data_IF_151772495665
#
_entry.id   IF_151772495665
#
_cell.length_a   1.000
_cell.length_b   1.000
_cell.length_c   1.000
_cell.angle_alpha   90.00
_cell.angle_beta   90.00
_cell.angle_gamma   90.00
#
_symmetry.space_group_name_H-M   'P 1'
#
loop_
_entity.id
_entity.type
_entity.pdbx_description
1 polymer ?
#
# COMPACT_ATOMS: atom_id res chain seq x y z
N UNK A 1 2.14 24.79 0.05
CA UNK A 1 1.76 23.25 0.13
C UNK A 1 2.26 22.98 1.48
N UNK A 2 1.69 21.69 1.89
CA UNK A 2 2.51 21.18 3.06
C UNK A 2 3.11 19.71 2.56
N UNK A 3 4.03 19.19 3.72
CA UNK A 3 3.97 17.51 2.97
C UNK A 3 3.54 16.80 3.99
N UNK A 4 2.37 15.73 3.81
CA UNK A 4 2.01 14.89 4.38
C UNK A 4 2.46 14.59 5.59
N UNK A 5 2.77 15.15 6.51
CA UNK A 5 2.92 14.98 8.15
C UNK A 5 2.95 13.26 8.46
N UNK A 6 2.27 12.13 7.27
CA UNK A 6 1.97 10.97 8.08
C UNK A 6 2.31 9.90 7.05
N UNK A 7 3.35 10.35 6.35
CA UNK A 7 3.79 9.50 5.09
C UNK A 7 4.67 8.47 6.14
N UNK A 8 4.12 6.90 5.79
CA UNK A 8 4.70 6.14 6.50
C UNK A 8 5.85 5.46 5.89
N UNK A 9 5.95 5.73 4.45
CA UNK A 9 6.59 4.84 3.41
C UNK A 9 6.74 5.65 1.84
N UNK A 10 7.84 5.30 1.31
CA UNK A 10 8.04 5.92 0.33
C UNK A 10 9.08 7.05 0.13
N UNK A 11 9.39 7.66 -1.41
CA UNK A 11 10.47 8.45 -1.42
C UNK A 11 10.03 9.80 -2.00
N UNK A 12 8.74 10.06 -2.43
CA UNK A 12 8.59 10.65 -2.98
C UNK A 12 7.56 11.50 -2.39
N UNK A 13 7.90 13.27 -2.25
CA UNK A 13 7.04 14.51 -1.17
C UNK A 13 5.69 14.04 -1.90
N UNK A 14 4.80 13.30 -1.09
CA UNK A 14 3.88 13.70 -1.51
C UNK A 14 2.82 15.25 -1.10
N UNK A 15 1.94 16.36 -1.68
CA UNK A 15 1.77 17.45 -1.15
C UNK A 15 0.61 17.37 -1.27
N UNK A 16 0.11 17.97 0.13
CA UNK A 16 -1.22 18.14 0.81
C UNK A 16 -2.02 19.54 -0.35
N UNK A 17 -3.26 19.48 -0.84
CA UNK A 17 -3.32 20.60 -1.59
C UNK A 17 -4.71 21.28 -0.88
N UNK A 18 -5.95 20.18 0.16
CA UNK A 18 -6.56 19.98 0.57
C UNK A 18 -7.01 18.96 1.08
N UNK A 19 -7.74 18.94 2.12
CA UNK A 19 -8.28 17.10 3.05
C UNK A 19 -8.54 16.47 2.22
N UNK A 20 -9.05 16.13 1.12
CA UNK A 20 -9.52 15.40 0.22
C UNK A 20 -8.44 14.89 -0.89
N UNK A 21 -7.50 15.59 -1.43
CA UNK A 21 -6.87 16.10 -2.39
C UNK A 21 -5.15 16.06 -2.10
N UNK A 22 -4.61 15.31 -3.05
CA UNK A 22 -2.95 15.02 -2.82
C UNK A 22 -2.79 15.51 -4.19
N UNK A 23 -1.19 16.09 -4.34
CA UNK A 23 -0.76 16.12 -5.70
C UNK A 23 0.62 15.20 -5.49
N UNK A 24 0.79 14.46 -6.44
CA UNK A 24 1.98 13.51 -6.23
C UNK A 24 2.68 13.31 -7.54
N UNK A 25 3.95 14.30 -7.53
CA UNK A 25 5.22 14.13 -8.55
C UNK A 25 5.35 12.73 -9.11
N UNK A 26 5.29 12.56 -10.44
CA UNK A 26 5.45 11.14 -10.78
C UNK A 26 6.17 11.05 -12.10
N UNK A 27 7.02 9.65 -12.33
CA UNK A 27 7.21 9.91 -13.55
C UNK A 27 5.54 9.39 -14.84
N UNK A 28 6.46 9.38 -15.95
CA UNK A 28 5.35 9.19 -16.87
C UNK A 28 4.44 7.33 -16.64
N UNK A 29 5.32 6.29 -16.49
CA UNK A 29 4.60 5.25 -16.26
C UNK A 29 3.30 5.32 -15.17
N UNK A 30 3.80 6.00 -14.00
CA UNK A 30 2.76 5.88 -12.77
C UNK A 30 1.09 6.44 -13.47
N UNK A 31 1.60 8.03 -13.93
CA UNK A 31 0.09 8.32 -14.54
C UNK A 31 -0.11 7.52 -15.71
N UNK A 32 0.68 6.92 -16.92
CA UNK A 32 -0.53 6.33 -17.24
C UNK A 32 -0.79 4.45 -17.03
N UNK A 33 -0.48 4.28 -16.15
CA UNK A 33 -0.86 3.18 -15.34
C UNK A 33 -2.09 3.20 -14.54
N UNK A 34 -2.83 4.80 -14.21
CA UNK A 34 -4.53 5.29 -13.93
C UNK A 34 -4.85 5.42 -15.10
N UNK A 35 -4.33 6.06 -16.06
CA UNK A 35 -5.08 6.10 -17.63
C UNK A 35 -5.18 4.78 -18.04
N UNK A 36 -4.40 3.99 -17.83
CA UNK A 36 -4.91 2.79 -18.56
C UNK A 36 -6.01 1.92 -17.33
N UNK A 37 -5.72 1.90 -16.60
CA UNK A 37 -6.86 1.26 -15.71
C UNK A 37 -7.95 2.15 -15.78
N UNK A 38 -7.80 3.19 -15.60
CA UNK A 38 -9.57 3.51 -16.15
C UNK A 38 -9.82 3.05 -17.62
N UNK A 39 -9.30 3.27 -18.70
CA UNK A 39 -9.23 3.33 -19.68
C UNK A 39 -10.15 1.64 -20.15
N UNK A 40 -9.43 0.72 -19.37
CA UNK A 40 -9.78 -0.46 -19.25
C UNK A 40 -11.53 -0.93 -18.36
N UNK A 41 -11.44 0.07 -17.50
CA UNK A 41 -12.63 -0.21 -16.69
C UNK A 41 -12.15 -1.21 -15.40
N UNK A 42 -10.74 -0.82 -15.23
CA UNK A 42 -10.35 -1.79 -14.84
C UNK A 42 -11.13 -2.58 -12.99
N UNK A 43 -11.15 -3.18 -12.30
CA UNK A 43 -12.10 -3.54 -11.40
C UNK A 43 -10.53 -3.03 -10.08
N UNK A 44 -9.66 -2.64 -10.56
CA UNK A 44 -9.21 -2.31 -9.77
C UNK A 44 -9.01 -0.77 -9.04
N UNK A 45 -9.70 -0.20 -10.21
CA UNK A 45 -9.80 1.02 -9.49
C UNK A 45 -10.39 1.12 -8.23
N UNK A 46 -11.21 0.43 -7.66
CA UNK A 46 -12.11 0.33 -6.07
C UNK A 46 -10.98 0.69 -4.89
N UNK A 47 -9.46 0.04 -5.57
CA UNK A 47 -8.88 -0.20 -4.27
C UNK A 47 -7.78 0.53 -4.49
N UNK A 48 -7.84 1.58 -5.78
CA UNK A 48 -6.86 2.42 -6.42
C UNK A 48 -7.52 3.84 -5.89
N UNK A 49 -6.57 5.04 -5.31
CA UNK A 49 -6.67 6.22 -4.97
C UNK A 49 -7.39 6.55 -6.28
N UNK A 50 -8.31 7.26 -6.16
CA UNK A 50 -9.19 8.06 -7.63
C UNK A 50 -8.42 9.16 -8.03
N UNK A 51 -8.22 8.90 -9.25
CA UNK A 51 -7.30 10.17 -10.04
C UNK A 51 -8.13 11.06 -11.07
N UNK A 52 -7.93 12.54 -10.31
CA UNK A 52 -8.53 13.30 -10.20
C UNK A 52 -7.97 14.24 -11.71
N UNK A 53 -6.73 13.75 -12.55
CA UNK A 53 -6.56 14.71 -13.34
C UNK A 53 -5.18 15.16 -13.00
N UNK A 54 -4.26 15.58 -14.00
CA UNK A 54 -2.85 16.21 -14.07
C UNK A 54 -3.11 17.75 -13.44
N UNK A 55 -1.57 17.90 -12.86
CA UNK A 55 -1.46 19.51 -12.44
C UNK A 55 -1.05 19.92 -13.40
N UNK A 56 -1.01 20.95 -14.49
CA UNK A 56 -0.72 21.68 -15.08
C UNK A 56 0.62 22.75 -14.35
N UNK A 57 2.08 22.28 -14.44
CA UNK A 57 2.97 23.43 -13.90
C UNK A 57 2.72 24.54 -14.47
N UNK A 58 2.43 24.86 -14.80
CA UNK A 58 2.28 26.21 -15.35
C UNK A 58 1.16 27.14 -14.44
N UNK A 59 0.16 26.00 -14.16
CA UNK A 59 -0.64 26.61 -13.25
C UNK A 59 -0.67 26.83 -11.67
N UNK A 60 0.30 26.47 -11.84
CA UNK A 60 0.81 26.77 -9.64
C UNK A 60 1.93 28.19 -10.24
N UNK A 61 1.16 29.13 -10.14
CA UNK A 61 1.81 30.96 -10.65
C UNK A 61 2.37 31.04 -9.45
N UNK A 62 2.25 30.40 -8.29
CA UNK A 62 3.02 30.81 -7.07
C UNK A 62 3.74 29.89 -6.62
N UNK A 63 4.45 28.97 -7.52
CA UNK A 63 5.88 28.21 -7.56
C UNK A 63 6.07 27.26 -6.10
N UNK A 64 4.68 26.94 -5.24
CA UNK A 64 4.10 25.90 -4.37
C UNK A 64 4.86 24.78 -4.45
N UNK A 65 4.90 24.04 -5.49
CA UNK A 65 5.27 22.84 -6.06
C UNK A 65 6.84 22.85 -6.30
N UNK A 66 7.40 22.99 -4.97
CA UNK A 66 8.91 22.86 -5.11
C UNK A 66 9.10 21.44 -4.95
N UNK A 67 9.42 20.67 -5.88
CA UNK A 67 10.35 19.58 -6.15
C UNK A 67 11.60 19.37 -5.96
N UNK A 68 11.99 18.05 -5.01
CA UNK A 68 13.60 18.30 -4.62
C UNK A 68 14.19 17.13 -5.73
N UNK A 69 13.12 16.45 -7.17
CA UNK A 69 13.83 16.15 -8.27
C UNK A 69 12.45 16.89 -9.08
N UNK A 70 12.86 17.11 -10.28
CA UNK A 70 12.00 17.08 -11.32
C UNK A 70 11.37 15.90 -11.96
N UNK A 71 9.90 15.66 -11.67
CA UNK A 71 9.42 14.92 -12.31
C UNK A 71 8.37 15.28 -13.53
N UNK A 72 8.56 14.85 -14.82
CA UNK A 72 7.67 15.14 -15.87
C UNK A 72 6.03 14.94 -15.47
N UNK A 73 5.57 14.33 -14.45
CA UNK A 73 3.96 14.83 -14.58
C UNK A 73 3.90 15.01 -13.29
N UNK A 74 3.04 15.80 -12.67
CA UNK A 74 2.21 16.21 -11.21
C UNK A 74 0.42 15.45 -11.52
N UNK A 75 -0.10 14.43 -10.83
CA UNK A 75 -0.67 14.17 -10.97
C UNK A 75 -2.15 14.48 -9.09
N UNK A 76 -3.21 14.64 -9.50
CA UNK A 76 -3.71 14.88 -8.33
C UNK A 76 -4.65 13.17 -8.26
N UNK A 77 -4.57 12.80 -6.79
CA UNK A 77 -5.15 11.42 -5.97
C UNK A 77 -6.22 12.26 -5.18
N UNK A 78 -6.91 11.13 -4.96
CA UNK A 78 -7.77 11.23 -3.62
C UNK A 78 -7.00 11.00 -2.19
N UNK A 79 -7.27 11.61 -1.25
CA UNK A 79 -6.47 11.48 0.18
C UNK A 79 -7.45 10.21 0.58
N UNK A 80 -6.45 8.55 0.72
CA UNK A 80 -6.47 7.75 1.39
C UNK A 80 -7.50 7.77 3.14
N UNK A 81 -6.68 8.90 3.45
CA UNK A 81 -6.82 9.31 4.78
C UNK A 81 -8.49 9.87 5.01
N UNK A 82 -8.59 10.40 4.22
CA UNK A 82 -10.13 11.29 4.29
C UNK A 82 -10.95 10.20 4.61
N UNK A 83 -11.50 11.60 5.57
CA UNK A 83 -12.73 10.79 7.17
C UNK A 83 -12.42 9.91 7.69
N UNK A 84 -11.10 9.53 8.45
CA UNK A 84 -10.16 8.43 8.74
C UNK A 84 -9.88 9.30 10.17
N UNK A 85 -10.88 9.45 11.32
CA UNK A 85 -9.88 9.85 12.41
C UNK A 85 -9.11 10.04 13.29
N UNK A 86 -8.73 8.52 12.81
CA UNK A 86 -7.53 7.66 14.28
C UNK A 86 -7.15 6.44 13.68
N UNK A 87 -6.31 6.89 12.33
CA UNK A 87 -5.87 6.50 11.13
C UNK A 87 -4.71 4.98 12.05
N UNK A 88 -5.22 4.11 11.80
CA UNK A 88 -3.69 3.10 12.27
C UNK A 88 -3.26 2.88 10.74
N UNK A 89 -2.32 2.45 10.40
CA UNK A 89 -2.01 2.30 8.84
C UNK A 89 -0.38 1.32 8.84
N UNK A 90 -0.06 0.10 7.98
CA UNK A 90 0.60 -0.19 7.25
C UNK A 90 0.78 -0.40 5.88
N UNK A 91 2.23 -0.61 5.46
CA UNK A 91 2.44 -0.55 4.18
C UNK A 91 3.33 -1.99 3.74
N UNK A 92 2.60 -2.69 2.93
CA UNK A 92 2.82 -3.81 2.44
C UNK A 92 3.66 -3.72 1.09
N UNK A 93 4.90 -3.55 1.38
CA UNK A 93 5.55 -4.30 -0.60
C UNK A 93 5.64 -5.27 -0.70
N UNK A 94 4.89 -5.45 -2.14
CA UNK A 94 4.47 -6.66 -3.02
C UNK A 94 5.46 -7.15 -3.75
N UNK A 95 5.27 -8.31 -3.91
CA UNK A 95 6.39 -8.66 -5.26
C UNK A 95 7.69 -9.70 -4.68
N UNK A 96 7.87 -10.63 -5.72
CA UNK A 96 9.64 -11.17 -5.61
C UNK A 96 10.43 -10.39 -6.53
N UNK A 97 9.84 -10.37 -7.61
CA UNK A 97 11.01 -9.18 -8.32
C UNK A 97 10.41 -7.76 -7.72
N UNK A 98 11.89 -7.02 -7.53
CA UNK A 98 12.17 -6.04 -6.88
C UNK A 98 12.39 -4.61 -7.76
N UNK A 99 12.72 -5.46 -9.51
CA UNK A 99 13.59 -4.40 -10.12
C UNK A 99 12.78 -4.88 -11.80
N UNK A 100 12.61 -3.77 -12.47
CA UNK A 100 12.47 -3.77 -13.72
C UNK A 100 13.19 -4.72 -14.57
N UNK A 101 12.81 -5.05 -16.00
CA UNK A 101 13.51 -6.35 -16.40
C UNK A 101 14.69 -5.69 -17.53
N UNK A 102 14.54 -4.38 -17.49
CA UNK A 102 15.58 -3.36 -17.98
C UNK A 102 16.32 -2.59 -17.23
N UNK A 103 16.27 -3.12 -15.94
CA UNK A 103 16.60 -1.81 -14.70
C UNK A 103 18.48 -2.33 -14.99
N UNK A 104 19.23 -0.94 -14.91
CA UNK A 104 20.59 -1.42 -14.83
C UNK A 104 21.16 -2.51 -13.96
N UNK A 105 22.47 -2.91 -14.45
CA UNK A 105 22.96 -3.96 -13.87
C UNK A 105 22.95 -3.48 -12.19
N UNK A 106 23.85 -2.77 -11.80
CA UNK A 106 23.86 -2.31 -10.56
C UNK A 106 22.95 -2.31 -9.66
N UNK A 107 21.51 -2.08 -10.03
CA UNK A 107 20.51 -1.51 -9.47
C UNK A 107 19.56 -3.23 -9.57
N UNK A 108 19.89 -3.64 -10.60
CA UNK A 108 19.19 -5.20 -10.44
C UNK A 108 19.74 -5.67 -9.50
N UNK A 109 21.05 -6.30 -9.47
CA UNK A 109 21.88 -6.98 -8.58
C UNK A 109 21.11 -6.65 -7.22
N UNK A 110 21.09 -5.29 -6.45
CA UNK A 110 20.75 -4.43 -5.52
C UNK A 110 19.81 -5.33 -5.03
N UNK A 111 18.56 -4.65 -5.84
CA UNK A 111 16.99 -5.50 -5.84
C UNK A 111 17.00 -6.59 -5.12
N UNK A 112 17.41 -7.93 -6.51
CA UNK A 112 17.68 -9.01 -6.22
C UNK A 112 18.22 -9.66 -4.82
N UNK A 113 19.51 -8.69 -4.58
CA UNK A 113 20.12 -9.21 -3.11
C UNK A 113 19.23 -8.77 -1.73
N UNK A 114 18.16 -7.42 -2.21
CA UNK A 114 16.86 -6.69 -1.09
C UNK A 114 16.14 -7.94 -1.12
N UNK A 115 15.88 -8.34 -2.36
CA UNK A 115 14.92 -9.64 -2.19
C UNK A 115 14.96 -10.69 -1.04
N UNK A 116 16.30 -11.54 -2.00
CA UNK A 116 16.52 -12.39 -0.85
C UNK A 116 16.97 -12.63 0.22
N UNK A 117 17.00 -11.28 0.77
CA UNK A 117 17.59 -10.74 2.66
C UNK A 117 16.26 -10.45 3.27
N UNK A 118 15.08 -10.80 2.11
CA UNK A 118 13.70 -10.24 3.36
C UNK A 118 12.95 -11.37 2.98
N UNK A 119 11.66 -10.89 3.29
CA UNK A 119 10.25 -11.34 3.23
C UNK A 119 10.17 -11.12 1.76
N UNK A 120 10.44 -10.48 1.09
CA UNK A 120 10.15 -10.45 -0.31
C UNK A 120 10.07 -11.42 -1.21
N UNK A 121 11.83 -11.91 -1.02
CA UNK A 121 11.82 -13.48 -1.76
C UNK A 121 11.08 -14.45 -1.12
N UNK A 122 10.89 -14.68 0.49
CA UNK A 122 10.44 -15.85 0.73
C UNK A 122 8.72 -16.13 0.52
N UNK A 123 8.28 -14.72 1.11
CA UNK A 123 6.54 -14.46 0.94
C UNK A 123 6.17 -13.91 -0.12
N UNK A 124 7.06 -12.87 -1.16
CA UNK A 124 6.32 -12.00 -1.81
C UNK A 124 5.70 -10.72 -1.36
N UNK A 125 6.53 -10.78 0.01
CA UNK A 125 5.81 -9.41 0.49
C UNK A 125 6.72 -8.84 1.68
N UNK A 126 6.76 -7.44 2.08
CA UNK A 126 7.30 -7.31 3.08
C UNK A 126 6.42 -5.81 3.89
N UNK A 127 6.59 -6.06 5.17
CA UNK A 127 6.40 -4.79 5.99
C UNK A 127 6.84 -3.24 5.49
N UNK A 128 6.71 -2.57 4.88
CA UNK A 128 7.99 -1.15 4.83
C UNK A 128 7.65 -0.03 5.68
N UNK A 129 6.65 -0.59 6.29
CA UNK A 129 6.35 0.59 7.59
C UNK A 129 5.13 0.12 8.41
N UNK A 130 5.12 0.97 9.78
CA UNK A 130 3.63 1.24 9.84
C UNK A 130 3.44 2.04 11.21
N UNK A 131 2.36 2.26 11.19
CA UNK A 131 1.94 3.81 12.39
C UNK A 131 0.54 3.70 12.99
N UNK A 132 0.54 3.41 13.83
CA UNK A 132 -0.74 2.75 15.02
C UNK A 132 -1.18 3.94 15.52
N UNK A 133 -2.19 4.09 15.85
CA UNK A 133 -3.09 5.10 16.77
C UNK A 133 -2.95 4.27 18.00
N UNK A 134 -2.42 4.69 19.16
CA UNK A 134 -2.87 4.24 20.68
C UNK A 134 -3.51 4.79 21.29
N UNK A 135 -5.05 3.91 21.32
CA UNK A 135 -5.99 5.08 22.14
C UNK A 135 -6.03 5.77 23.78
N UNK A 136 -4.86 5.03 24.32
CA UNK A 136 -4.74 4.81 26.02
C UNK A 136 -3.94 6.12 25.97
N UNK A 137 -3.26 6.63 24.97
CA UNK A 137 -2.47 7.45 25.28
C UNK A 137 -2.00 8.63 23.92
N UNK A 138 -3.22 8.73 23.31
CA UNK A 138 -3.59 9.36 22.08
C UNK A 138 -2.32 9.53 21.35
N UNK A 139 -1.43 8.70 21.12
CA UNK A 139 -0.06 8.98 20.73
C UNK A 139 -0.12 7.85 19.74
N UNK A 140 1.02 7.77 18.39
CA UNK A 140 1.33 7.14 17.61
C UNK A 140 2.86 6.46 17.64
N UNK A 141 2.26 4.83 17.39
CA UNK A 141 3.31 4.03 17.61
C UNK A 141 3.85 4.05 16.04
N UNK A 142 5.42 4.08 15.51
CA UNK A 142 5.76 3.87 14.78
C UNK A 142 6.54 2.92 14.43
N UNK A 143 6.76 1.36 13.42
CA UNK A 143 7.18 0.80 12.86
C UNK A 143 8.17 0.96 11.53
N UNK A 144 9.79 1.07 11.67
CA UNK A 144 10.42 1.50 10.38
C UNK A 144 10.75 0.07 9.38
N UNK A 145 11.40 0.33 8.76
CA UNK A 145 11.59 -1.00 7.85
C UNK A 145 12.32 -1.78 8.17
N UNK A 146 13.29 -1.21 9.72
CA UNK A 146 13.67 -2.57 10.51
C UNK A 146 13.13 -3.39 11.35
N UNK A 147 11.64 -3.19 11.26
CA UNK A 147 10.87 -4.16 11.77
C UNK A 147 10.47 -4.70 10.69
N UNK A 148 10.03 -4.65 9.45
CA UNK A 148 9.97 -5.87 8.64
C UNK A 148 11.14 -6.53 8.00
N UNK A 149 12.29 -5.91 7.94
CA UNK A 149 13.37 -6.75 8.08
C UNK A 149 13.78 -7.76 9.04
N UNK A 150 13.33 -7.28 10.16
CA UNK A 150 13.40 -8.56 11.17
C UNK A 150 12.28 -9.69 11.08
N UNK A 151 11.04 -9.50 10.47
CA UNK A 151 10.22 -10.72 10.09
C UNK A 151 10.63 -11.65 8.85
N UNK A 152 10.30 -13.06 8.73
CA UNK A 152 10.72 -14.20 8.19
C UNK A 152 9.15 -14.91 7.63
N UNK A 153 9.42 -15.96 7.04
CA UNK A 153 8.15 -16.52 6.73
C UNK A 153 7.22 -17.13 7.84
N UNK A 154 7.60 -18.17 9.01
CA UNK A 154 7.30 -17.80 10.05
C UNK A 154 6.68 -16.97 11.19
N UNK A 155 7.23 -16.13 10.72
CA UNK A 155 6.76 -14.56 11.53
C UNK A 155 5.73 -13.53 10.94
N UNK A 156 5.74 -13.74 9.66
CA UNK A 156 5.09 -12.37 9.05
C UNK A 156 3.48 -12.22 9.60
N UNK A 157 3.04 -13.01 9.93
CA UNK A 157 1.84 -13.22 10.67
C UNK A 157 1.16 -11.94 12.35
N UNK A 158 3.02 -11.99 12.86
CA UNK A 158 3.11 -10.87 13.95
C UNK A 158 3.33 -9.55 13.51
N UNK A 159 3.10 -9.30 12.12
CA UNK A 159 2.54 -8.01 11.28
C UNK A 159 0.99 -7.79 11.42
N UNK A 160 0.51 -8.35 11.08
CA UNK A 160 -1.00 -8.53 11.53
C UNK A 160 -1.51 -8.34 12.43
N UNK A 161 -1.32 -9.07 13.67
CA UNK A 161 -0.86 -8.87 15.13
C UNK A 161 -0.94 -7.67 15.99
N UNK A 162 0.50 -7.11 15.46
CA UNK A 162 0.81 -5.84 15.88
C UNK A 162 0.06 -4.64 15.55
N UNK A 163 -0.05 -4.88 14.12
CA UNK A 163 -1.21 -3.92 13.58
C UNK A 163 -2.47 -3.65 14.32
N UNK A 164 -2.97 -4.80 14.76
CA UNK A 164 -4.45 -4.64 15.36
C UNK A 164 -4.38 -4.73 16.98
N UNK A 165 -2.73 -4.76 17.66
CA UNK A 165 -2.87 -5.02 18.75
C UNK A 165 -3.28 -3.60 19.76
N UNK A 166 -4.05 -2.67 18.97
CA UNK A 166 -4.45 -1.51 20.34
C UNK A 166 -5.60 -1.46 20.14
N UNK A 167 -6.82 -2.86 19.50
CA UNK A 167 -8.22 -2.87 19.05
C UNK A 167 -8.29 -3.51 20.87
N UNK A 168 -9.08 -3.04 21.02
CA UNK A 168 -9.19 -3.27 22.79
C UNK A 168 -9.94 -4.51 23.16
N UNK A 169 -10.69 -5.16 22.09
CA UNK A 169 -10.91 -6.75 22.59
C UNK A 169 -10.69 -7.65 21.20
N UNK A 170 -10.48 -8.89 21.93
CA UNK A 170 -10.59 -10.02 21.01
C UNK A 170 -11.10 -10.06 20.02
N UNK A 171 -12.35 -10.25 20.10
CA UNK A 171 -13.34 -10.09 19.28
C UNK A 171 -13.44 -9.09 17.96
N UNK A 172 -13.64 -7.78 18.73
CA UNK A 172 -12.92 -6.38 17.36
C UNK A 172 -12.07 -6.88 16.52
N UNK A 173 -10.72 -7.39 17.25
CA UNK A 173 -9.34 -7.99 16.95
C UNK A 173 -10.00 -8.67 15.59
N UNK A 174 -10.64 -9.85 16.01
CA UNK A 174 -10.32 -10.84 15.15
C UNK A 174 -11.62 -10.63 13.85
N UNK A 175 -12.69 -9.82 14.23
CA UNK A 175 -13.72 -8.62 12.81
C UNK A 175 -13.10 -7.92 12.25
N UNK A 176 -12.00 -7.32 12.75
CA UNK A 176 -11.00 -6.41 12.04
C UNK A 176 -9.90 -7.21 10.97
N UNK A 177 -9.32 -8.83 11.45
CA UNK A 177 -8.34 -9.03 10.73
C UNK A 177 -9.27 -9.99 9.48
N UNK A 178 -10.86 -10.71 9.89
CA UNK A 178 -11.67 -10.74 8.77
C UNK A 178 -12.07 -10.08 7.33
N UNK A 179 -12.18 -8.64 7.94
CA UNK A 179 -12.66 -7.90 7.06
C UNK A 179 -11.06 -7.15 6.42
N UNK A 180 -9.97 -7.61 6.92
CA UNK A 180 -8.72 -7.33 6.20
C UNK A 180 -8.87 -8.37 5.17
N UNK A 181 -8.40 -9.96 5.49
CA UNK A 181 -8.80 -10.92 4.85
C UNK A 181 -10.08 -11.42 3.73
N UNK A 182 -11.15 -10.24 3.61
CA UNK A 182 -12.26 -10.07 2.96
C UNK A 182 -11.77 -9.05 1.73
N UNK A 183 -11.25 -8.28 2.62
CA UNK A 183 -10.79 -7.16 1.22
C UNK A 183 -9.37 -7.71 0.16
N UNK A 184 -8.69 -8.56 1.37
CA UNK A 184 -7.19 -9.14 0.85
C UNK A 184 -7.71 -10.18 -0.49
N UNK A 185 -8.84 -10.73 0.09
CA UNK A 185 -9.33 -11.93 -0.93
C UNK A 185 -10.12 -11.17 -2.23
N UNK A 186 -10.87 -10.27 -1.69
CA UNK A 186 -11.74 -9.67 -3.42
C UNK A 186 -10.54 -9.21 -4.24
N UNK A 187 -9.73 -8.54 -3.44
CA UNK A 187 -7.92 -7.94 -3.93
C UNK A 187 -8.05 -9.00 -5.02
N UNK A 188 -7.23 -10.23 -4.52
CA UNK A 188 -6.67 -11.04 -5.43
C UNK A 188 -7.67 -11.86 -6.62
N UNK A 189 -8.86 -11.63 -6.10
CA UNK A 189 -9.89 -11.96 -7.27
C UNK A 189 -9.67 -11.02 -8.60
N UNK A 190 -9.53 -9.29 -8.37
CA UNK A 190 -9.67 -8.86 -9.38
C UNK A 190 -8.19 -8.55 -9.74
N UNK A 191 -7.31 -9.18 -9.15
CA UNK A 191 -5.96 -8.92 -9.54
C UNK A 191 -5.58 -10.17 -10.77
N UNK A 192 -5.73 -11.15 -10.22
CA UNK A 192 -5.67 -12.50 -10.73
C UNK A 192 -6.63 -12.36 -12.57
N UNK A 193 -7.07 -11.12 -12.32
CA UNK A 193 -7.71 -11.37 -13.78
C UNK A 193 -6.93 -10.33 -14.94
N UNK A 194 -6.24 -9.74 -14.00
CA UNK A 194 -5.00 -8.50 -15.04
C UNK A 194 -4.06 -9.24 -15.29
N UNK A 195 -3.62 -8.84 -16.59
CA UNK A 195 -2.60 -8.69 -17.52
C UNK A 195 -1.61 -7.27 -17.15
N UNK A 196 -0.59 -7.58 -16.79
CA UNK A 196 0.57 -6.55 -16.15
C UNK A 196 1.40 -7.28 -15.73
N UNK A 197 2.29 -5.91 -15.23
CA UNK A 197 3.60 -6.64 -14.44
C UNK A 197 3.61 -5.21 -13.25
N UNK A 198 3.58 -5.83 -12.44
CA UNK A 198 3.54 -4.49 -11.18
C UNK A 198 4.37 -4.50 -9.97
N UNK A 199 5.14 -3.79 -10.22
CA UNK A 199 6.71 -4.26 -9.57
C UNK A 199 6.43 -2.86 -8.59
N UNK A 200 6.94 -3.13 -7.67
CA UNK A 200 7.58 -2.15 -6.52
C UNK A 200 6.10 -1.28 -5.32
N UNK A 201 5.24 -2.11 -6.53
CA UNK A 201 3.95 -1.53 -5.83
C UNK A 201 3.52 -1.67 -4.22
N UNK A 202 2.33 -1.36 -3.49
CA UNK A 202 2.38 -1.32 -2.29
C UNK A 202 0.59 -1.81 -2.06
N UNK A 203 0.42 -2.74 -0.94
CA UNK A 203 -0.86 -2.69 -0.44
C UNK A 203 -0.83 -2.18 0.95
N UNK A 204 -1.23 -0.90 0.80
CA UNK A 204 -1.74 0.51 1.83
C UNK A 204 -3.14 -0.20 2.53
N UNK A 205 -2.97 -0.68 3.85
CA UNK A 205 -4.01 -0.89 5.12
C UNK A 205 -4.10 -0.08 5.73
N UNK A 206 -5.50 0.46 5.96
CA UNK A 206 -6.14 1.39 7.25
C UNK A 206 -6.96 1.27 7.79
N UNK A 207 -7.11 1.25 9.37
CA UNK A 207 -8.24 1.64 9.85
C UNK A 207 -8.55 2.49 10.84
N UNK A 208 -9.57 2.92 11.12
CA UNK A 208 -9.70 3.91 12.11
C UNK A 208 -9.78 3.22 13.51
N UNK A 209 -9.15 3.39 14.23
CA UNK A 209 -9.01 2.79 15.88
C UNK A 209 -10.26 3.03 16.35
N UNK A 210 -11.03 4.16 16.42
CA UNK A 210 -12.29 4.50 17.27
C UNK A 210 -12.86 3.63 16.87
N UNK A 211 -13.41 3.89 15.46
CA UNK A 211 -14.51 2.83 15.06
C UNK A 211 -14.25 1.14 14.87
N UNK A 212 -12.84 0.83 15.04
CA UNK A 212 -12.78 -0.95 15.35
C UNK A 212 -12.69 -1.00 16.57
N UNK A 213 -13.15 -0.32 17.40
CA UNK A 213 -13.33 -0.56 19.16
C UNK A 213 -14.89 -0.06 18.84
N UNK A 214 -15.49 0.22 18.03
CA UNK A 214 -17.10 0.12 17.91
C UNK A 214 -17.86 -0.97 17.67
N UNK A 215 -19.15 -0.55 17.28
CA UNK A 215 -20.09 -1.29 17.27
C UNK A 215 -19.97 -2.34 16.00
N UNK A 216 -19.33 -1.42 14.36
CA UNK A 216 -19.36 -1.59 13.09
C UNK A 216 -17.63 -1.80 12.94
N UNK A 217 -17.04 -2.88 13.67
CA UNK A 217 -15.47 -2.92 13.19
C UNK A 217 -14.90 -3.28 11.80
N UNK A 218 -16.18 -4.10 10.86
CA UNK A 218 -15.90 -3.92 9.84
C UNK A 218 -16.09 -3.22 8.99
N UNK A 219 -16.60 -1.88 9.28
CA UNK A 219 -16.48 -0.88 8.31
C UNK A 219 -15.45 0.04 8.62
N UNK A 220 -14.63 -0.28 9.68
CA UNK A 220 -13.05 0.35 10.08
C UNK A 220 -12.33 0.25 8.56
N UNK A 221 -11.83 -0.90 7.79
CA UNK A 221 -10.96 -0.81 7.63
C UNK A 221 -11.22 -0.84 5.88
N UNK A 222 -10.18 -0.25 5.25
CA UNK A 222 -9.99 0.18 3.92
C UNK A 222 -8.77 -0.71 3.68
N UNK A 223 -8.75 -1.35 2.47
CA UNK A 223 -7.33 -1.61 1.56
C UNK A 223 -7.32 -1.03 0.17
N UNK A 224 -6.15 -0.22 -0.12
CA UNK A 224 -5.96 0.67 -0.85
C UNK A 224 -4.02 0.14 -1.66
N UNK A 225 -4.02 0.03 -3.05
CA UNK A 225 -3.26 -0.33 -4.07
C UNK A 225 -2.79 0.84 -4.69
N UNK A 226 -1.00 0.91 -4.01
CA UNK A 226 -0.70 2.17 -4.34
C UNK A 226 1.00 1.99 -5.02
N UNK A 227 1.46 3.30 -5.60
CA UNK A 227 2.63 2.91 -6.06
C UNK A 227 3.24 2.56 -7.20
N UNK A 228 2.31 3.16 -9.05
CA UNK A 228 2.69 2.27 -9.82
C UNK A 228 3.85 3.13 -10.77
N UNK A 229 4.72 3.79 -10.30
CA UNK A 229 5.80 4.21 -10.86
C UNK A 229 6.79 3.30 -11.64
N UNK A 230 6.63 1.79 -11.34
CA UNK A 230 7.74 1.07 -11.97
C UNK A 230 6.50 -0.44 -12.88
N UNK A 231 5.65 -0.08 -12.35
CA UNK A 231 4.08 -1.19 -12.94
C UNK A 231 3.98 -0.61 -14.13
N UNK A 232 2.84 -1.27 -15.10
CA UNK A 232 2.33 -1.70 -16.47
C UNK A 232 0.89 -2.25 -17.13
N UNK A 233 0.25 -1.86 -17.18
CA UNK A 233 -1.36 -2.43 -17.19
C UNK A 233 -0.89 -3.02 -19.34
N UNK A 234 -1.01 -4.48 -18.80
CA UNK A 234 -0.88 -4.78 -20.19
C UNK A 234 -2.25 -5.26 -20.77
N UNK A 235 -2.83 -5.32 -21.97
CA UNK A 235 -4.10 -5.06 -22.45
C UNK A 235 -3.92 -6.58 -23.22
N UNK A 236 -3.67 -7.55 -22.82
CA UNK A 236 -3.75 -9.16 -23.17
C UNK A 236 -2.37 -9.63 -24.04
N UNK A 237 -1.15 -8.81 -23.83
CA UNK A 237 0.19 -9.55 -24.50
C UNK A 237 0.75 -9.76 -23.36
N UNK A 238 0.90 -9.54 -22.49
CA UNK A 238 1.65 -10.22 -21.14
C UNK A 238 0.86 -11.06 -20.25
N UNK A 239 2.14 -11.75 -19.69
CA UNK A 239 1.03 -13.05 -18.41
C UNK A 239 1.02 -12.34 -17.25
N UNK A 240 0.12 -12.71 -16.82
CA UNK A 240 -0.29 -12.40 -14.88
C UNK A 240 1.34 -12.50 -14.03
N UNK A 241 1.15 -11.37 -13.49
CA UNK A 241 2.27 -11.31 -12.47
C UNK A 241 2.25 -12.36 -11.11
N UNK A 242 2.92 -13.61 -11.83
CA UNK A 242 2.78 -14.52 -10.74
C UNK A 242 3.35 -14.12 -9.71
N UNK A 243 4.52 -13.19 -9.42
CA UNK A 243 5.62 -12.54 -8.23
C UNK A 243 4.62 -11.83 -7.21
N UNK A 244 3.80 -10.85 -7.99
CA UNK A 244 2.86 -9.99 -7.42
C UNK A 244 1.62 -11.19 -6.89
N UNK A 245 0.80 -11.82 -7.66
CA UNK A 245 0.57 -12.67 -7.00
C UNK A 245 0.52 -13.35 -5.74
N UNK A 246 1.29 -14.41 -5.68
CA UNK A 246 2.40 -15.05 -4.51
C UNK A 246 2.30 -13.98 -3.26
N UNK A 247 2.83 -12.47 -3.52
CA UNK A 247 2.44 -12.06 -2.57
C UNK A 247 1.28 -11.75 -1.76
N UNK A 248 0.43 -11.39 -2.62
CA UNK A 248 -0.92 -11.46 -1.91
C UNK A 248 -1.27 -12.84 -1.50
N UNK A 249 -1.55 -13.85 -2.07
CA UNK A 249 -1.93 -15.15 -1.81
C UNK A 249 -1.17 -15.34 -0.43
N UNK A 250 0.32 -14.84 0.11
CA UNK A 250 0.61 -14.60 1.41
C UNK A 250 -0.12 -13.94 2.46
N UNK A 251 0.05 -12.84 2.11
CA UNK A 251 -0.62 -11.94 2.94
C UNK A 251 -1.86 -12.27 3.61
N UNK A 252 -2.53 -12.90 3.03
CA UNK A 252 -4.13 -13.73 3.33
C UNK A 252 -4.05 -14.84 3.89
N UNK A 253 -2.79 -15.73 3.70
CA UNK A 253 -2.33 -16.41 4.43
C UNK A 253 -1.76 -16.37 5.95
N UNK A 254 -1.10 -15.07 5.93
CA UNK A 254 -0.90 -14.65 6.95
C UNK A 254 -1.63 -13.63 8.09
N UNK A 255 -2.63 -13.23 7.54
CA UNK A 255 -4.09 -12.85 8.64
C UNK A 255 -4.66 -14.00 8.72
N UNK A 256 -4.62 -15.22 7.91
CA UNK A 256 -4.96 -16.25 8.97
C UNK A 256 -5.01 -17.19 9.71
N UNK A 257 -3.36 -17.18 10.02
CA UNK A 257 -2.17 -17.52 10.40
C UNK A 257 -2.48 -16.61 11.88
N UNK A 258 -2.26 -15.52 11.41
CA UNK A 258 -2.79 -14.34 12.84
C UNK A 258 -4.11 -14.42 13.44
N UNK A 259 -5.27 -15.02 12.84
CA UNK A 259 -6.64 -15.14 13.03
C UNK A 259 -6.57 -16.15 13.98
N UNK A 260 -5.94 -17.26 13.88
CA UNK A 260 -5.42 -18.53 14.11
C UNK A 260 -4.97 -18.31 15.78
N UNK A 261 -3.64 -17.42 15.72
CA UNK A 261 -3.43 -17.66 17.25
C UNK A 261 -4.07 -16.40 18.05
N UNK A 262 -4.78 -15.90 17.92
CA UNK A 262 -5.93 -15.09 18.65
C UNK A 262 -7.08 -15.68 19.34
N UNK A 263 -7.43 -17.06 18.77
CA UNK A 263 -8.54 -18.11 18.98
C UNK A 263 -7.91 -19.35 20.48
N UNK A 264 -6.21 -19.63 19.83
CA UNK A 264 -5.71 -20.14 20.91
C UNK A 264 -5.09 -19.51 21.92
#
# INVERSE_FOLDING_TARGET
MKKLENQVAGHDSLLVLDNGTLAKPCPAKERQFYVDAIAAKSPMLTFMPAYLGDIDPAADALGHIRMDRPMPFIIKLSNLLEGIKTPSVMDLKMGTQLHEDDAPEAKRDHMIQLSQSTTNGSVGLRVSGMRLYNPKDQSFVAYDKSFGKSLNASTICLAFLEFTKFVACANNRLALLHSIHGQLSTFLKHADSLDGKFIGTSLFLVFDQEMADGADTGGAFRLHWIDFAHSEYSRGAAKRDQQFLFGVQNAIKAVQDAMGQLVN
#
